data_IF_072045423815
#
_entry.id   IF_072045423815
#
_cell.length_a   1.000
_cell.length_b   1.000
_cell.length_c   1.000
_cell.angle_alpha   90.00
_cell.angle_beta   90.00
_cell.angle_gamma   90.00
#
_symmetry.space_group_name_H-M   'P 1'
#
loop_
_entity.id
_entity.type
_entity.pdbx_description
1 polymer ?
#
# COMPACT_ATOMS: atom_id res chain seq x y z
N UNK A 1 16.27 -14.49 -5.58
CA UNK A 1 15.39 -13.29 -4.58
C UNK A 1 14.77 -12.70 -4.91
N UNK A 2 13.17 -13.14 -4.99
CA UNK A 2 12.26 -12.28 -5.41
C UNK A 2 11.98 -10.70 -5.02
N UNK A 3 13.22 -10.57 -4.10
CA UNK A 3 13.02 -9.34 -3.46
C UNK A 3 14.47 -8.34 -3.89
N UNK A 4 14.45 -7.91 -4.85
CA UNK A 4 15.60 -7.24 -5.46
C UNK A 4 15.73 -5.59 -5.80
N UNK A 5 14.61 -5.11 -5.18
CA UNK A 5 14.97 -3.55 -5.04
C UNK A 5 15.15 -3.27 -3.46
N UNK A 6 15.72 -1.74 -3.35
CA UNK A 6 16.12 -1.67 -2.20
C UNK A 6 15.23 -1.16 -1.48
N UNK A 7 14.16 -0.51 -1.66
CA UNK A 7 12.54 -0.56 -0.71
C UNK A 7 12.52 -1.52 -0.06
N UNK A 8 12.24 -3.67 -1.01
CA UNK A 8 11.69 -4.16 -0.77
C UNK A 8 12.67 -4.88 1.06
N UNK A 9 13.84 -4.74 0.18
CA UNK A 9 14.84 -4.96 1.12
C UNK A 9 15.20 -4.50 2.22
N UNK A 10 14.99 -3.15 2.50
CA UNK A 10 14.58 -2.36 3.58
C UNK A 10 13.62 -2.91 4.38
N UNK A 11 12.05 -2.75 3.88
CA UNK A 11 10.86 -3.41 4.41
C UNK A 11 11.05 -4.87 5.15
N UNK A 12 11.87 -6.15 4.41
CA UNK A 12 12.43 -6.74 5.30
C UNK A 12 13.23 -6.66 6.24
N UNK A 13 14.12 -5.89 6.52
CA UNK A 13 15.44 -5.69 7.41
C UNK A 13 14.52 -5.24 8.79
N UNK A 14 14.06 -4.37 8.33
CA UNK A 14 13.28 -3.48 9.02
C UNK A 14 11.74 -4.48 9.75
N UNK A 15 11.08 -4.89 9.33
CA UNK A 15 10.40 -6.53 9.85
C UNK A 15 11.12 -7.73 10.77
N UNK A 16 12.07 -7.50 10.01
CA UNK A 16 12.89 -9.21 10.80
C UNK A 16 13.55 -8.03 11.62
N UNK A 17 13.78 -7.11 12.38
CA UNK A 17 14.34 -6.71 13.25
C UNK A 17 13.22 -6.57 14.46
N UNK A 18 12.52 -5.94 13.96
CA UNK A 18 10.97 -5.55 14.70
C UNK A 18 10.40 -7.36 15.28
N UNK A 19 10.50 -8.28 14.07
CA UNK A 19 10.05 -9.10 14.79
C UNK A 19 10.71 -10.25 15.69
N UNK A 20 11.82 -10.00 15.74
CA UNK A 20 13.14 -11.02 16.37
C UNK A 20 13.54 -10.00 17.26
N UNK A 21 13.76 -8.77 17.68
CA UNK A 21 14.89 -8.06 18.51
C UNK A 21 13.60 -6.89 19.37
N UNK A 22 12.07 -6.98 18.90
CA UNK A 22 10.93 -5.99 19.27
C UNK A 22 12.12 -4.42 19.03
N UNK A 23 12.66 -4.16 17.89
CA UNK A 23 13.39 -2.84 18.41
C UNK A 23 13.35 -2.26 16.61
N UNK A 24 13.01 -0.88 16.49
CA UNK A 24 13.43 -0.17 15.78
C UNK A 24 15.11 0.44 14.95
N UNK A 25 15.69 -0.54 14.46
CA UNK A 25 16.90 0.25 14.35
C UNK A 25 17.22 1.18 13.29
N UNK A 26 17.76 1.97 12.86
CA UNK A 26 18.33 3.19 12.05
C UNK A 26 19.30 2.29 11.01
N UNK A 27 18.83 1.57 10.10
CA UNK A 27 19.86 0.82 9.42
C UNK A 27 19.67 1.80 7.76
N UNK A 28 19.53 3.57 7.75
CA UNK A 28 19.64 4.02 6.81
C UNK A 28 20.69 4.36 6.18
N UNK A 29 22.14 4.01 7.03
CA UNK A 29 23.63 3.78 6.20
C UNK A 29 23.40 2.66 5.45
N UNK A 30 22.82 1.69 5.72
CA UNK A 30 22.69 0.33 3.97
C UNK A 30 22.12 0.67 2.92
N UNK A 31 20.70 1.08 3.32
CA UNK A 31 19.94 1.35 2.08
C UNK A 31 19.45 2.89 1.98
N UNK A 32 19.86 3.60 2.13
CA UNK A 32 18.84 5.10 1.80
C UNK A 32 19.52 5.20 0.60
N UNK A 33 19.05 5.79 -0.41
CA UNK A 33 18.89 6.25 -1.93
C UNK A 33 18.42 7.56 -1.73
N UNK A 34 18.48 8.46 -2.49
CA UNK A 34 17.90 9.63 -2.79
C UNK A 34 16.14 9.66 -3.02
N UNK A 35 15.41 8.44 -3.50
CA UNK A 35 14.09 8.73 -4.06
C UNK A 35 13.62 8.39 -1.85
N UNK A 36 14.19 7.68 -1.23
CA UNK A 36 13.59 7.56 -0.03
C UNK A 36 13.13 9.11 0.64
N UNK A 37 13.58 10.32 -0.02
CA UNK A 37 13.60 11.56 0.48
C UNK A 37 12.12 11.82 -0.32
N UNK A 38 11.70 11.27 -1.41
CA UNK A 38 10.20 11.92 -2.08
C UNK A 38 9.04 11.56 -0.54
N UNK A 39 8.27 12.52 -0.59
CA UNK A 39 6.50 12.42 -0.01
C UNK A 39 5.61 11.78 -0.48
N UNK A 40 5.98 10.56 -1.40
CA UNK A 40 5.09 9.96 -1.51
C UNK A 40 4.54 9.06 -0.55
N UNK A 41 2.67 8.16 -0.79
CA UNK A 41 2.30 7.06 0.16
C UNK A 41 3.31 5.29 -0.23
N UNK A 42 2.83 4.45 0.55
CA UNK A 42 3.38 3.07 0.05
C UNK A 42 2.24 2.31 0.65
N UNK A 43 2.18 1.45 -0.05
CA UNK A 43 1.40 -0.09 0.31
C UNK A 43 2.28 -1.26 0.77
N UNK A 44 3.05 -1.87 1.82
CA UNK A 44 3.59 -2.61 2.07
C UNK A 44 2.90 -3.89 1.70
N UNK A 45 2.97 -4.59 1.40
CA UNK A 45 2.84 -6.34 0.94
C UNK A 45 3.18 -7.39 1.28
N UNK A 46 3.18 -8.07 2.32
CA UNK A 46 3.42 -9.51 2.66
C UNK A 46 3.32 -10.49 1.97
N UNK A 47 3.70 -11.73 0.91
CA UNK A 47 3.10 -12.72 0.38
C UNK A 47 3.68 -13.48 1.01
N UNK A 48 3.00 -14.76 0.95
CA UNK A 48 3.39 -16.45 0.62
C UNK A 48 4.32 -16.58 -0.40
N UNK A 49 5.36 -17.63 -0.05
CA UNK A 49 6.29 -18.20 -1.42
C UNK A 49 4.99 -18.37 -2.80
N UNK A 50 3.59 -18.97 -2.04
CA UNK A 50 3.14 -19.52 -3.15
C UNK A 50 1.48 -18.34 -3.70
N UNK A 51 2.61 -17.20 -3.39
CA UNK A 51 1.86 -15.82 -3.51
C UNK A 51 0.43 -15.80 -3.03
N UNK A 52 0.31 -15.90 -1.87
CA UNK A 52 -1.00 -15.41 -1.45
C UNK A 52 -0.50 -14.26 -0.47
N UNK A 53 -1.58 -13.37 0.12
CA UNK A 53 -1.32 -12.49 0.60
C UNK A 53 -1.60 -12.60 2.24
N UNK A 54 -0.46 -12.01 3.24
CA UNK A 54 -0.28 -12.23 4.32
C UNK A 54 -0.19 -10.99 5.40
N UNK A 55 -0.04 -10.22 4.35
CA UNK A 55 -0.69 -8.80 5.15
C UNK A 55 -0.30 -7.69 3.89
N UNK A 56 -1.22 -6.83 4.18
CA UNK A 56 -1.24 -5.79 3.73
C UNK A 56 -1.24 -4.15 4.67
N UNK A 57 -0.98 -3.37 4.45
CA UNK A 57 -1.41 -1.90 5.13
C UNK A 57 0.02 -0.79 4.25
N UNK A 58 -0.67 0.25 3.95
CA UNK A 58 -0.70 1.39 3.07
C UNK A 58 -1.14 2.48 4.03
N UNK A 59 -0.89 3.76 3.29
CA UNK A 59 -1.66 5.05 3.15
C UNK A 59 -1.69 5.16 2.05
N UNK A 60 -2.85 5.58 1.87
CA UNK A 60 -2.95 6.53 0.51
C UNK A 60 -2.57 7.80 0.39
N UNK A 61 -2.53 8.88 1.07
CA UNK A 61 -2.15 10.38 1.36
C UNK A 61 -0.44 10.16 2.37
N UNK A 62 0.53 10.54 1.98
CA UNK A 62 1.77 10.81 2.63
C UNK A 62 1.03 10.70 4.32
N UNK A 63 1.70 9.98 5.13
CA UNK A 63 1.50 10.50 6.60
C UNK A 63 3.16 10.68 7.42
N UNK A 64 4.01 10.17 6.69
CA UNK A 64 4.90 10.47 7.29
C UNK A 64 6.30 11.64 6.45
N UNK A 65 6.93 11.60 6.76
CA UNK A 65 8.06 13.12 6.48
C UNK A 65 8.42 12.72 4.88
N UNK A 66 8.88 11.27 4.48
CA UNK A 66 9.53 10.76 3.44
C UNK A 66 8.95 8.99 3.43
N UNK A 67 9.10 8.68 2.00
CA UNK A 67 9.24 7.34 1.95
C UNK A 67 9.80 6.01 2.94
N UNK A 68 10.92 6.79 3.26
CA UNK A 68 11.89 6.03 4.74
C UNK A 68 11.30 5.76 5.63
N UNK A 69 10.28 6.87 5.80
CA UNK A 69 9.62 6.56 7.18
C UNK A 69 8.48 5.88 6.75
N UNK A 70 7.68 6.09 5.57
CA UNK A 70 6.25 5.68 5.07
C UNK A 70 6.72 4.52 5.17
N UNK A 71 7.87 3.34 4.32
CA UNK A 71 7.35 2.12 4.30
C UNK A 71 8.21 1.55 5.65
N UNK A 72 8.63 2.05 6.08
CA UNK A 72 9.19 1.58 7.65
C UNK A 72 7.54 1.25 8.59
N UNK A 73 7.53 2.35 8.54
CA UNK A 73 6.24 2.02 9.54
C UNK A 73 5.02 1.01 9.09
N UNK A 74 4.99 1.43 7.89
CA UNK A 74 3.53 0.54 7.24
C UNK A 74 4.33 -0.96 6.85
N UNK A 75 5.39 -1.34 6.99
CA UNK A 75 6.40 -2.69 6.99
C UNK A 75 5.78 -3.14 8.19
N UNK A 76 6.09 -2.61 9.71
CA UNK A 76 5.71 -2.88 10.59
C UNK A 76 4.32 -3.38 10.82
N UNK A 77 3.46 -2.68 10.29
CA UNK A 77 1.86 -2.48 10.56
C UNK A 77 1.68 -3.72 9.63
N UNK A 78 1.91 -3.76 8.65
CA UNK A 78 1.80 -4.77 7.50
C UNK A 78 1.79 -6.48 8.28
N UNK A 79 2.72 -6.07 9.29
CA UNK A 79 3.38 -7.57 9.47
C UNK A 79 2.84 -8.06 11.07
N UNK A 80 2.04 -6.77 11.67
CA UNK A 80 1.31 -7.29 13.10
C UNK A 80 0.40 -6.60 13.73
N UNK A 81 -0.45 -5.62 12.54
CA UNK A 81 -1.75 -4.52 12.36
C UNK A 81 -2.63 -5.05 11.89
N UNK A 82 -2.63 -6.23 10.39
CA UNK A 82 -3.30 -6.17 9.21
C UNK A 82 -4.83 -7.01 10.33
N UNK A 83 -5.59 -6.63 10.35
CA UNK A 83 -6.67 -7.57 11.03
C UNK A 83 -7.16 -8.64 10.61
N UNK A 84 -7.03 -8.88 9.04
CA UNK A 84 -7.16 -10.09 8.74
C UNK A 84 -6.39 -11.42 8.87
N UNK A 85 -5.51 -10.69 9.52
CA UNK A 85 -4.34 -12.16 9.91
C UNK A 85 -3.96 -11.63 11.00
N UNK A 86 -3.54 -13.15 11.94
CA UNK A 86 -2.51 -13.14 13.08
C UNK A 86 -1.38 -12.24 12.55
N UNK A 87 -0.39 -11.65 13.50
CA UNK A 87 1.03 -11.64 13.82
C UNK A 87 2.03 -11.98 13.21
N UNK A 88 2.35 -11.61 12.60
CA UNK A 88 3.88 -12.77 11.45
C UNK A 88 4.82 -12.99 12.78
N UNK A 89 5.17 -14.06 12.87
CA UNK A 89 5.74 -14.78 13.46
C UNK A 89 7.60 -14.94 13.06
N UNK A 90 8.83 -15.08 13.41
CA UNK A 90 9.76 -15.28 13.27
C UNK A 90 9.97 -16.50 12.26
N UNK A 91 9.31 -17.33 12.57
CA UNK A 91 9.02 -18.87 12.13
C UNK A 91 8.46 -18.72 10.51
N UNK A 92 7.85 -17.90 9.90
CA UNK A 92 7.19 -17.35 8.97
C UNK A 92 8.09 -16.39 8.13
N UNK A 93 9.45 -15.55 8.77
CA UNK A 93 10.10 -14.62 7.78
C UNK A 93 10.82 -15.42 6.66
N UNK A 94 11.13 -16.40 7.09
CA UNK A 94 12.04 -17.08 5.96
C UNK A 94 11.02 -17.95 4.18
N UNK A 95 9.34 -17.82 4.66
CA UNK A 95 8.37 -17.98 3.82
C UNK A 95 7.86 -16.95 3.88
N UNK A 96 7.94 -16.00 3.50
CA UNK A 96 7.66 -14.83 2.81
C UNK A 96 8.21 -13.88 1.56
N UNK A 97 7.62 -13.01 0.90
CA UNK A 97 8.77 -11.76 0.12
C UNK A 97 7.77 -10.60 0.37
N UNK A 98 8.20 -9.48 -0.07
CA UNK A 98 7.64 -8.10 0.05
C UNK A 98 7.30 -7.64 -1.27
N UNK A 99 6.58 -6.78 -0.84
CA UNK A 99 6.60 -5.69 -2.72
C UNK A 99 5.58 -4.65 -2.02
N UNK A 100 6.64 -3.72 -2.64
CA UNK A 100 5.87 -2.17 -2.41
C UNK A 100 5.17 -1.83 -3.60
N UNK A 101 4.52 -1.17 -3.24
CA UNK A 101 3.47 -0.17 -4.18
C UNK A 101 3.56 1.33 -3.34
N UNK A 102 4.12 2.24 -4.56
CA UNK A 102 4.48 3.51 -4.59
C UNK A 102 3.53 4.30 -5.10
N UNK A 103 2.77 5.34 -4.40
CA UNK A 103 1.99 6.09 -4.70
C UNK A 103 1.49 7.29 -5.37
N UNK A 104 1.34 7.76 -7.33
CA UNK A 104 1.56 9.32 -7.28
C UNK A 104 0.22 9.87 -6.09
N UNK A 105 0.72 11.60 -6.00
CA UNK A 105 -0.22 12.45 -5.10
C UNK A 105 -1.48 11.94 -6.00
N UNK A 106 -2.35 12.16 -5.27
CA UNK A 106 -4.22 12.38 -5.28
C UNK A 106 -4.33 13.36 -6.04
N UNK A 107 -4.83 12.82 -7.75
CA UNK A 107 -5.75 14.26 -8.53
C UNK A 107 -6.93 14.19 -8.12
N UNK A 108 -7.60 14.82 -7.93
CA UNK A 108 -9.04 15.61 -8.03
C UNK A 108 -9.69 14.77 -9.45
N UNK A 109 -10.78 14.26 -10.04
CA UNK A 109 -10.94 13.61 -10.81
C UNK A 109 -13.00 14.80 -11.35
N UNK A 110 -12.79 15.33 -11.92
CA UNK A 110 -14.38 15.82 -12.47
C UNK A 110 -14.78 14.93 -13.35
N UNK A 111 -14.17 14.70 -14.46
CA UNK A 111 -14.48 13.29 -15.46
C UNK A 111 -13.99 12.00 -15.66
N UNK A 112 -14.83 11.12 -14.73
CA UNK A 112 -14.68 9.84 -14.48
C UNK A 112 -14.12 9.16 -16.17
N UNK A 113 -14.40 9.49 -17.28
CA UNK A 113 -14.19 8.91 -17.98
C UNK A 113 -12.82 9.09 -18.96
N UNK A 114 -12.42 9.68 -18.21
CA UNK A 114 -10.72 10.62 -18.33
C UNK A 114 -9.91 8.80 -17.43
N UNK A 115 -10.64 7.99 -16.74
CA UNK A 115 -10.25 6.72 -15.70
C UNK A 115 -10.22 5.55 -16.38
N UNK A 116 -8.69 4.96 -17.07
CA UNK A 116 -9.06 3.64 -16.79
C UNK A 116 -8.58 2.92 -15.45
N UNK A 117 -9.26 2.06 -15.31
CA UNK A 117 -9.49 0.99 -14.20
C UNK A 117 -8.04 0.39 -14.10
N UNK A 118 -7.48 -0.28 -15.53
CA UNK A 118 -6.49 -0.59 -15.24
C UNK A 118 -5.13 -0.01 -14.65
N UNK A 119 -4.86 1.23 -15.36
CA UNK A 119 -4.38 2.57 -14.75
C UNK A 119 -4.14 3.09 -13.76
N UNK A 120 -5.53 3.41 -13.50
CA UNK A 120 -5.13 4.26 -12.35
C UNK A 120 -6.35 3.68 -11.36
N UNK A 121 -5.57 3.57 -9.68
CA UNK A 121 -6.45 3.86 -8.70
C UNK A 121 -7.21 5.00 -8.27
N UNK A 122 -8.43 4.54 -7.42
CA UNK A 122 -9.12 5.76 -7.19
C UNK A 122 -9.36 5.63 -5.74
N UNK A 123 -9.62 6.75 -5.29
CA UNK A 123 -10.24 7.17 -4.15
C UNK A 123 -11.40 7.70 -4.25
N UNK A 124 -12.56 7.20 -3.09
CA UNK A 124 -13.69 8.27 -3.44
C UNK A 124 -14.12 8.66 -1.74
N UNK A 125 -14.22 10.00 -1.42
CA UNK A 125 -14.12 10.87 -0.06
C UNK A 125 -15.48 11.64 -0.24
N UNK A 126 -16.27 11.23 0.41
CA UNK A 126 -17.83 12.00 1.64
C UNK A 126 -17.89 12.44 3.08
N UNK A 127 -17.76 13.43 3.14
CA UNK A 127 -17.15 13.70 4.54
C UNK A 127 -15.85 13.38 5.37
N UNK A 128 -16.00 12.07 6.20
CA UNK A 128 -15.02 11.62 6.51
C UNK A 128 -14.90 10.30 6.05
N UNK A 129 -15.76 9.63 5.68
CA UNK A 129 -15.46 8.13 5.01
C UNK A 129 -14.93 8.12 3.64
N UNK A 130 -13.85 7.52 3.49
CA UNK A 130 -12.72 7.61 2.56
C UNK A 130 -12.92 5.56 2.33
N UNK A 131 -12.69 5.47 0.54
CA UNK A 131 -12.90 4.16 0.01
C UNK A 131 -11.85 4.34 -0.99
N UNK A 132 -10.89 3.18 -0.83
CA UNK A 132 -9.73 3.39 -1.86
C UNK A 132 -9.76 1.61 -2.54
N UNK A 133 -9.54 1.59 -3.70
CA UNK A 133 -9.45 0.85 -4.77
C UNK A 133 -8.49 0.78 -5.37
N UNK A 134 -7.15 -0.16 -5.53
CA UNK A 134 -6.01 -0.14 -6.40
C UNK A 134 -6.27 -0.25 -7.31
N UNK A 135 -5.25 0.02 -8.99
CA UNK A 135 -5.40 -0.16 -10.27
C UNK A 135 -5.36 -1.43 -10.68
N UNK A 136 -5.99 -2.16 -11.69
CA UNK A 136 -5.74 -2.94 -12.15
C UNK A 136 -6.15 -4.87 -11.32
N UNK A 137 -7.26 -4.58 -10.68
CA UNK A 137 -7.29 -6.31 -9.89
C UNK A 137 -8.24 -6.79 -10.74
N UNK A 138 -8.50 -8.11 -10.93
CA UNK A 138 -9.53 -9.00 -10.53
C UNK A 138 -10.93 -8.72 -11.01
N UNK A 139 -11.88 -8.97 -11.79
CA UNK A 139 -13.19 -8.58 -11.92
C UNK A 139 -13.40 -6.93 -11.69
N UNK A 140 -12.53 -6.41 -11.94
CA UNK A 140 -12.90 -4.84 -12.17
C UNK A 140 -12.96 -4.19 -13.13
N UNK A 141 -13.66 -3.96 -14.45
CA UNK A 141 -13.33 -3.88 -15.77
C UNK A 141 -13.87 -2.42 -16.08
N UNK A 142 -14.63 -1.98 -14.92
CA UNK A 142 -15.38 -0.47 -15.81
C UNK A 142 -15.10 0.18 -14.53
N UNK A 143 -15.30 1.79 -14.76
CA UNK A 143 -14.85 2.88 -13.84
C UNK A 143 -16.04 2.82 -12.78
N UNK A 144 -17.21 2.59 -13.18
CA UNK A 144 -18.61 2.42 -12.56
C UNK A 144 -18.05 1.49 -11.43
N UNK A 145 -17.58 0.42 -12.27
CA UNK A 145 -17.97 -1.11 -10.52
C UNK A 145 -16.55 -0.67 -10.36
N UNK A 146 -15.55 0.24 -10.03
CA UNK A 146 -14.31 0.58 -9.58
C UNK A 146 -14.94 1.34 -8.55
N UNK A 147 -15.28 2.17 -8.93
CA UNK A 147 -16.58 3.82 -8.02
C UNK A 147 -17.59 3.14 -6.97
N UNK A 148 -17.98 1.58 -7.81
CA UNK A 148 -18.95 1.30 -7.26
C UNK A 148 -18.21 0.49 -5.65
N UNK A 149 -17.45 -0.34 -6.00
CA UNK A 149 -16.52 -0.93 -5.09
C UNK A 149 -16.18 0.01 -3.65
N UNK A 150 -15.57 1.03 -4.34
CA UNK A 150 -14.91 2.03 -3.36
C UNK A 150 -15.38 2.51 -2.62
N UNK A 151 -17.05 2.80 -3.30
CA UNK A 151 -17.95 3.31 -2.03
C UNK A 151 -18.62 2.35 -0.89
N UNK A 152 -18.60 0.83 -1.69
CA UNK A 152 -19.31 0.15 -0.67
C UNK A 152 -18.08 -0.44 0.54
N UNK A 153 -16.34 -0.13 0.07
CA UNK A 153 -15.36 -0.03 0.75
C UNK A 153 -15.30 1.21 2.29
N UNK A 154 -15.78 2.46 1.63
CA UNK A 154 -16.15 3.70 2.45
C UNK A 154 -17.77 3.44 3.50
N UNK A 155 -18.29 2.36 3.35
CA UNK A 155 -19.62 2.17 3.93
C UNK A 155 -20.27 3.43 3.12
N UNK A 156 -20.65 3.51 2.16
CA UNK A 156 -21.27 4.66 1.19
C UNK A 156 -21.97 3.90 0.22
N UNK A 157 -23.53 4.38 0.23
CA UNK A 157 -24.49 3.69 -0.47
C UNK A 157 -24.47 4.58 -2.01
N UNK A 158 -25.19 4.02 -3.14
CA UNK A 158 -24.02 3.91 -4.26
C UNK A 158 -24.92 5.64 -4.74
N UNK A 159 -26.04 5.79 -4.70
CA UNK A 159 -26.00 7.28 -5.27
C UNK A 159 -25.46 8.19 -4.39
N UNK A 160 -25.11 8.25 -3.01
CA UNK A 160 -24.22 9.37 -2.57
C UNK A 160 -23.23 9.74 -3.38
N UNK A 161 -23.39 11.20 -3.22
CA UNK A 161 -22.61 12.02 -4.60
C UNK A 161 -20.96 12.31 -3.90
N UNK A 162 -19.69 11.72 -4.22
CA UNK A 162 -18.92 11.84 -3.92
C UNK A 162 -18.02 12.35 -4.60
N UNK A 163 -16.62 12.86 -3.96
CA UNK A 163 -15.29 13.57 -4.50
C UNK A 163 -14.35 12.00 -5.03
N UNK A 164 -14.29 12.55 -6.45
CA UNK A 164 -12.76 11.33 -6.82
C UNK A 164 -11.42 11.71 -6.70
N UNK A 165 -10.85 11.37 -6.47
CA UNK A 165 -9.42 10.69 -6.63
C UNK A 165 -8.76 10.30 -7.44
N UNK A 166 -7.81 10.04 -8.22
CA UNK A 166 -6.70 9.04 -9.13
C UNK A 166 -6.11 9.05 -8.76
N UNK A 167 -4.40 7.76 -8.78
CA UNK A 167 -3.27 8.18 -8.60
C UNK A 167 -3.33 6.50 -9.35
N UNK A 168 -1.56 6.74 -9.63
CA UNK A 168 -1.07 5.80 -10.30
C UNK A 168 -0.50 4.97 -9.44
N UNK A 169 0.18 3.67 -9.58
CA UNK A 169 0.96 2.74 -8.13
C UNK A 169 2.12 2.46 -9.11
N UNK A 170 3.32 2.04 -8.40
CA UNK A 170 4.42 1.45 -9.29
C UNK A 170 4.93 0.24 -8.11
N UNK A 171 4.88 -0.74 -8.62
CA UNK A 171 5.21 -1.78 -7.60
C UNK A 171 6.74 -2.27 -7.86
N UNK A 172 7.09 -2.16 -6.82
CA UNK A 172 8.84 -2.89 -6.72
C UNK A 172 8.85 -4.31 -5.66
N UNK A 173 9.31 -5.43 -6.39
CA UNK A 173 10.13 -6.67 -5.64
C UNK A 173 11.65 -6.32 -5.51
#
# INVERSE_FOLDING_TARGET
MREKHFFCQYAREIIQNYIIKNEIQDIRYKYFQKEFEDNYSCFVTLHTLEDELRGCIGTIIPQYKNLYEEIKHNSILASIKDYRFPPLKEEELNNIYISIDILTPLKKIENIKELDPVKYGIMVEHDYKKGVLLPNLDGINTIEDQIRIAKLKAGLNYDEKVDIYSFETKRYF
#
